data_IF_895628246429
#
_entry.id   IF_895628246429
#
_cell.length_a   1.000
_cell.length_b   1.000
_cell.length_c   1.000
_cell.angle_alpha   90.00
_cell.angle_beta   90.00
_cell.angle_gamma   90.00
#
_symmetry.space_group_name_H-M   'P 1'
#
loop_
_entity.id
_entity.type
_entity.pdbx_description
1 polymer ?
#
# COMPACT_ATOMS: atom_id res chain seq x y z
N UNK A 1 -21.00 9.51 -12.79
CA UNK A 1 -21.54 7.64 -11.46
C UNK A 1 -19.85 7.33 -12.76
N UNK A 2 -19.37 6.88 -13.24
CA UNK A 2 -18.23 6.40 -14.13
C UNK A 2 -16.86 6.58 -13.08
N UNK A 3 -16.96 7.92 -12.70
CA UNK A 3 -15.66 7.74 -11.92
C UNK A 3 -15.41 6.92 -10.58
N UNK A 4 -16.75 6.71 -9.80
CA UNK A 4 -16.67 6.34 -8.74
C UNK A 4 -16.34 4.92 -8.76
N UNK A 5 -17.03 4.30 -9.67
CA UNK A 5 -16.30 3.03 -10.29
C UNK A 5 -14.85 2.65 -10.41
N UNK A 6 -14.42 3.56 -11.30
CA UNK A 6 -12.85 3.61 -11.85
C UNK A 6 -11.96 3.62 -10.70
N UNK A 7 -11.99 4.82 -9.77
CA UNK A 7 -11.60 4.74 -8.81
C UNK A 7 -11.63 3.67 -7.39
N UNK A 8 -12.76 2.72 -7.82
CA UNK A 8 -13.02 1.56 -6.57
C UNK A 8 -11.82 0.36 -7.43
N UNK A 9 -12.51 -0.03 -8.56
CA UNK A 9 -11.89 -0.44 -9.08
C UNK A 9 -10.27 -0.30 -9.08
N UNK A 10 -9.52 0.39 -9.23
CA UNK A 10 -8.39 1.08 -9.02
C UNK A 10 -8.10 1.17 -7.59
N UNK A 11 -9.00 1.29 -6.79
CA UNK A 11 -8.11 1.25 -5.48
C UNK A 11 -8.25 -0.26 -4.45
N UNK A 12 -9.27 -1.28 -5.27
CA UNK A 12 -8.89 -3.10 -5.32
C UNK A 12 -7.68 -3.34 -5.71
N UNK A 13 -7.39 -2.91 -6.92
CA UNK A 13 -6.18 -3.39 -7.56
C UNK A 13 -4.71 -2.04 -6.87
N UNK A 14 -4.60 -1.32 -6.05
CA UNK A 14 -3.96 -0.33 -5.59
C UNK A 14 -2.98 -1.48 -4.55
N UNK A 15 -1.57 -1.46 -4.90
CA UNK A 15 -1.14 -2.32 -4.32
C UNK A 15 -0.47 -1.90 -2.98
N UNK A 16 -1.07 -2.60 -1.73
CA UNK A 16 -0.72 -1.98 -0.22
C UNK A 16 0.67 -1.06 -0.74
N UNK A 17 1.64 -1.46 -1.00
CA UNK A 17 2.91 -0.78 -0.95
C UNK A 17 3.92 -1.87 -1.35
N UNK A 18 4.45 -2.52 -2.91
CA UNK A 18 5.46 -2.53 -3.27
C UNK A 18 6.76 -1.82 -2.77
N UNK A 19 7.42 -1.94 -1.44
CA UNK A 19 8.46 -0.83 -1.55
C UNK A 19 8.86 -1.19 -2.53
N UNK A 20 9.48 0.25 -3.51
CA UNK A 20 9.92 0.84 -4.20
C UNK A 20 11.48 0.30 -4.38
N UNK A 21 11.94 -0.19 -3.30
CA UNK A 21 13.22 -0.66 -3.83
C UNK A 21 13.46 -2.01 -4.37
N UNK A 22 12.44 -2.89 -4.10
CA UNK A 22 12.25 -4.44 -4.56
C UNK A 22 12.00 -4.38 -6.30
N UNK A 23 11.30 -3.34 -6.50
CA UNK A 23 11.18 -3.39 -7.96
C UNK A 23 12.57 -2.38 -8.77
N UNK A 24 12.87 -1.86 -8.34
CA UNK A 24 14.48 -1.00 -8.47
C UNK A 24 15.53 -2.21 -8.29
N UNK A 25 15.72 -3.09 -7.30
CA UNK A 25 16.43 -3.75 -7.30
C UNK A 25 16.44 -4.93 -8.84
N UNK A 26 15.20 -5.29 -8.41
CA UNK A 26 14.42 -6.25 -10.05
C UNK A 26 15.26 -5.27 -11.17
N UNK A 27 15.01 -4.52 -11.06
CA UNK A 27 15.03 -3.72 -13.12
C UNK A 27 16.19 -3.39 -12.66
N UNK A 28 17.35 -2.75 -11.83
CA UNK A 28 18.51 -2.70 -12.29
C UNK A 28 19.15 -4.09 -12.11
N UNK A 29 18.65 -5.40 -11.78
CA UNK A 29 19.39 -6.26 -12.28
C UNK A 29 18.86 -6.63 -13.41
N UNK A 30 17.48 -6.48 -14.09
CA UNK A 30 17.28 -7.06 -15.38
C UNK A 30 17.67 -6.21 -16.26
N UNK A 31 17.50 -4.71 -15.98
CA UNK A 31 18.13 -3.85 -16.93
C UNK A 31 19.45 -2.74 -17.19
N UNK A 32 20.32 -2.97 -15.61
CA UNK A 32 20.85 -1.97 -15.29
C UNK A 32 22.43 -2.54 -15.60
N UNK A 33 22.60 -3.24 -16.78
CA UNK A 33 24.19 -3.86 -17.14
C UNK A 33 24.60 -2.73 -17.91
N UNK A 34 25.26 -1.57 -17.51
CA UNK A 34 25.27 -0.37 -18.66
C UNK A 34 25.94 0.44 -18.03
N UNK A 35 27.06 0.66 -17.43
CA UNK A 35 28.33 1.84 -17.11
C UNK A 35 28.05 2.59 -15.78
N UNK A 36 29.25 2.74 -15.04
CA UNK A 36 29.02 3.50 -14.04
C UNK A 36 29.00 3.14 -12.54
N UNK A 37 30.11 2.14 -12.22
CA UNK A 37 30.67 1.65 -10.96
C UNK A 37 30.90 2.97 -9.65
N UNK A 38 31.11 3.73 -10.37
CA UNK A 38 31.65 5.34 -9.17
C UNK A 38 30.65 5.73 -8.96
N UNK A 39 29.34 5.95 -9.31
CA UNK A 39 28.39 6.60 -9.39
C UNK A 39 27.66 6.16 -8.51
N UNK A 40 27.20 4.92 -8.21
CA UNK A 40 26.55 3.96 -7.10
C UNK A 40 27.14 3.66 -5.91
N UNK A 41 28.63 4.45 -5.37
CA UNK A 41 29.09 4.35 -4.16
C UNK A 41 28.60 5.65 -3.63
N UNK A 42 28.75 6.60 -4.35
CA UNK A 42 28.12 8.22 -4.49
C UNK A 42 26.69 8.68 -3.91
N UNK A 43 25.90 7.34 -4.81
CA UNK A 43 24.88 7.71 -4.65
C UNK A 43 24.54 7.20 -3.06
N UNK A 44 24.67 5.72 -2.58
CA UNK A 44 24.41 5.11 -1.76
C UNK A 44 24.85 5.68 -0.51
N UNK A 45 26.17 6.12 -0.60
CA UNK A 45 26.34 7.08 0.31
C UNK A 45 25.27 8.26 0.96
N UNK A 46 25.09 9.27 -0.25
CA UNK A 46 24.42 10.45 -0.49
C UNK A 46 22.44 9.66 0.47
N UNK A 47 22.39 8.61 0.14
CA UNK A 47 21.20 7.78 0.40
C UNK A 47 21.40 7.90 1.71
N UNK A 48 22.16 7.00 2.44
CA UNK A 48 22.52 6.33 4.04
C UNK A 48 23.05 7.75 4.52
N UNK A 49 23.36 8.52 4.36
CA UNK A 49 23.30 9.99 4.82
C UNK A 49 22.32 10.91 5.03
N UNK A 50 21.72 10.73 4.09
CA UNK A 50 20.00 11.68 4.49
C UNK A 50 19.01 11.09 5.23
N UNK A 51 19.55 9.31 5.50
CA UNK A 51 18.20 8.15 6.14
C UNK A 51 18.63 8.54 7.48
N UNK A 52 20.13 9.45 8.01
CA UNK A 52 21.24 9.30 9.32
C UNK A 52 20.42 10.78 9.69
N UNK A 53 19.73 11.70 8.79
CA UNK A 53 19.65 13.20 8.76
C UNK A 53 17.68 13.36 9.50
N UNK A 54 17.32 12.39 9.78
CA UNK A 54 15.61 12.55 10.29
C UNK A 54 16.09 12.05 11.35
N UNK A 55 15.61 13.85 11.94
CA UNK A 55 15.41 13.67 13.56
C UNK A 55 14.22 12.66 14.01
N UNK A 56 13.68 12.53 13.57
CA UNK A 56 12.48 10.77 14.18
C UNK A 56 12.84 9.96 14.64
N UNK A 57 13.85 9.63 15.08
CA UNK A 57 15.16 8.41 15.26
C UNK A 57 14.42 6.61 14.89
N UNK A 58 15.35 5.97 14.62
CA UNK A 58 15.80 4.76 14.14
C UNK A 58 14.47 4.22 13.68
N UNK A 59 14.41 4.30 12.11
CA UNK A 59 14.21 3.80 11.29
C UNK A 59 14.41 2.05 11.32
N UNK A 60 12.99 1.24 11.80
CA UNK A 60 13.08 -0.20 12.25
C UNK A 60 13.91 -0.93 11.16
N UNK A 61 14.51 -2.02 11.39
CA UNK A 61 14.45 -2.99 10.76
C UNK A 61 14.10 -4.22 9.96
N UNK A 62 13.73 -4.65 9.39
CA UNK A 62 12.53 -6.25 8.95
C UNK A 62 13.71 -7.17 8.88
N UNK A 63 13.79 -8.13 9.36
CA UNK A 63 14.46 -9.19 9.66
C UNK A 63 13.95 -10.66 8.66
N UNK A 64 12.69 -10.12 8.15
CA UNK A 64 11.78 -11.14 7.13
C UNK A 64 12.67 -10.77 5.75
N UNK A 65 12.49 -9.21 5.62
CA UNK A 65 12.80 -8.85 4.02
C UNK A 65 14.03 -9.07 3.74
N UNK A 66 14.95 -8.91 5.43
CA UNK A 66 16.50 -8.46 5.37
C UNK A 66 16.54 -6.73 4.39
N UNK A 67 15.67 -5.96 5.13
CA UNK A 67 15.94 -4.68 4.46
C UNK A 67 15.68 -3.68 6.34
N UNK A 68 16.36 -2.55 5.67
CA UNK A 68 15.54 -1.08 6.41
C UNK A 68 14.48 -0.94 6.04
N UNK A 69 13.53 -1.08 7.37
CA UNK A 69 11.80 -0.31 6.71
C UNK A 69 12.56 1.46 6.03
N UNK A 70 11.18 1.76 5.39
CA UNK A 70 11.17 3.42 5.04
C UNK A 70 11.23 4.11 6.07
N UNK A 71 9.68 3.90 6.75
CA UNK A 71 9.18 4.55 7.91
C UNK A 71 8.89 4.05 9.19
N UNK A 72 8.97 4.58 10.17
CA UNK A 72 8.45 3.61 11.65
C UNK A 72 7.12 3.46 11.63
N UNK A 73 5.97 3.58 10.49
CA UNK A 73 4.30 2.71 10.23
C UNK A 73 4.39 2.02 9.22
N UNK A 74 6.08 1.36 8.59
CA UNK A 74 6.34 0.67 7.86
C UNK A 74 6.27 -0.89 8.71
N UNK A 75 4.87 -2.06 8.53
CA UNK A 75 5.07 -3.44 9.22
C UNK A 75 5.25 -4.47 8.07
N UNK A 76 5.75 -5.56 8.52
CA UNK A 76 6.09 -7.16 7.72
C UNK A 76 3.85 -7.74 8.07
N UNK A 77 3.60 -7.74 7.20
CA UNK A 77 2.33 -8.77 6.73
C UNK A 77 2.60 -10.39 6.66
N UNK A 78 2.71 -11.28 7.87
CA UNK A 78 3.34 -12.64 7.56
C UNK A 78 2.40 -13.32 6.66
N UNK A 79 1.08 -12.89 6.61
CA UNK A 79 0.51 -13.43 5.38
C UNK A 79 0.56 -13.26 3.91
N UNK A 80 1.05 -11.75 3.62
CA UNK A 80 1.22 -11.27 2.59
C UNK A 80 2.87 -11.53 2.18
N UNK A 81 3.74 -11.89 3.35
CA UNK A 81 5.38 -11.96 3.08
C UNK A 81 6.06 -10.50 2.39
N UNK A 82 5.31 -9.61 2.95
CA UNK A 82 5.62 -7.84 2.77
C UNK A 82 5.61 -6.87 3.45
N UNK A 83 6.58 -5.88 3.65
CA UNK A 83 6.74 -4.80 4.12
C UNK A 83 5.73 -3.65 3.50
N UNK A 84 4.59 -3.54 4.33
CA UNK A 84 3.76 -2.31 4.06
C UNK A 84 4.11 -0.89 4.64
N UNK A 85 3.69 0.08 4.20
CA UNK A 85 4.31 1.33 4.36
C UNK A 85 2.76 1.81 4.94
N UNK A 86 2.80 2.62 6.15
CA UNK A 86 1.64 2.80 6.92
C UNK A 86 0.72 1.87 6.85
N UNK A 87 0.95 0.17 7.79
CA UNK A 87 0.32 -0.89 7.98
C UNK A 87 -0.84 -0.68 8.59
N UNK A 88 -2.09 -0.93 8.23
CA UNK A 88 -3.28 -1.03 9.13
C UNK A 88 -3.58 -2.14 9.69
N UNK A 89 -4.30 -3.38 8.32
CA UNK A 89 -3.86 -4.20 9.19
C UNK A 89 -4.20 -5.53 7.85
N UNK A 90 -4.01 -6.73 7.71
CA UNK A 90 -4.37 -7.34 6.76
C UNK A 90 -5.76 -7.83 6.77
N UNK A 91 -6.73 -7.51 5.99
CA UNK A 91 -7.79 -7.81 5.36
C UNK A 91 -8.28 -8.92 4.52
N UNK A 92 -9.13 -9.62 5.51
CA UNK A 92 -8.92 -11.65 4.84
C UNK A 92 -10.29 -11.19 3.73
N UNK A 93 -11.36 -10.11 4.11
CA UNK A 93 -12.45 -9.80 3.05
C UNK A 93 -11.86 -9.53 1.55
N UNK A 94 -10.87 -8.55 1.78
CA UNK A 94 -10.49 -8.09 0.39
C UNK A 94 -8.91 -9.09 0.44
N UNK A 95 -8.59 -10.34 0.74
CA UNK A 95 -6.96 -11.03 0.72
C UNK A 95 -6.50 -9.87 0.28
N UNK A 96 -5.72 -8.53 1.36
CA UNK A 96 -4.89 -7.98 0.67
C UNK A 96 -4.84 -6.85 1.90
N UNK A 97 -3.27 -7.01 2.13
CA UNK A 97 -3.06 -5.36 3.17
C UNK A 97 -4.16 -4.38 2.75
N UNK A 98 -4.30 -3.41 4.16
CA UNK A 98 -4.75 -2.11 4.02
C UNK A 98 -3.40 -1.69 4.79
N UNK A 99 -3.20 -0.28 3.92
CA UNK A 99 -1.83 0.60 4.73
C UNK A 99 -2.22 1.79 3.65
N UNK A 100 -1.14 2.62 4.35
CA UNK A 100 -0.97 4.16 3.07
C UNK A 100 -1.43 3.93 1.75
N UNK A 101 -1.10 3.68 1.01
CA UNK A 101 -1.25 3.29 -0.36
C UNK A 101 -2.91 3.32 -1.15
N UNK A 102 -3.45 2.69 0.37
CA UNK A 102 -5.20 2.11 -0.11
C UNK A 102 -6.05 2.46 0.92
N UNK A 103 -5.80 3.08 1.85
CA UNK A 103 -6.62 3.57 3.11
C UNK A 103 -7.56 4.11 2.91
N UNK A 104 -7.49 5.06 1.48
CA UNK A 104 -8.95 5.34 1.21
C UNK A 104 -9.53 4.85 0.82
N UNK A 105 -9.34 4.55 -0.50
CA UNK A 105 -10.12 3.64 -1.53
C UNK A 105 -11.07 2.75 -0.23
N UNK A 106 -10.10 1.68 0.74
CA UNK A 106 -10.51 0.97 1.73
C UNK A 106 -11.98 1.66 2.15
N UNK A 107 -11.70 2.97 2.76
CA UNK A 107 -13.06 3.36 3.48
C UNK A 107 -13.95 3.93 2.87
N UNK A 108 -13.74 4.42 1.27
CA UNK A 108 -14.81 4.29 0.18
C UNK A 108 -15.32 3.22 -0.26
N UNK A 109 -14.84 2.39 -0.14
CA UNK A 109 -15.72 0.63 -1.03
C UNK A 109 -16.57 0.67 0.76
N UNK A 110 -16.50 0.33 1.60
CA UNK A 110 -17.30 0.08 2.86
C UNK A 110 -18.22 1.19 2.75
N UNK A 111 -18.12 2.62 2.91
CA UNK A 111 -19.38 3.52 2.36
C UNK A 111 -20.03 3.10 1.30
N UNK A 112 -19.65 2.94 0.28
CA UNK A 112 -20.51 2.69 -1.19
C UNK A 112 -21.30 1.41 -0.37
N UNK A 113 -20.98 -0.01 -0.10
CA UNK A 113 -21.49 -0.92 0.26
C UNK A 113 -22.58 -0.98 0.97
N UNK A 114 -22.38 0.09 2.64
CA UNK A 114 -23.46 0.29 3.40
C UNK A 114 -24.60 0.73 2.46
N UNK A 115 -24.38 2.47 1.60
CA UNK A 115 -25.23 3.07 0.65
C UNK A 115 -25.90 1.87 0.28
N UNK A 116 -25.69 1.16 -0.38
CA UNK A 116 -26.70 -0.28 -1.40
C UNK A 116 -26.74 -0.58 -0.55
N UNK A 117 -26.65 -0.93 0.39
CA UNK A 117 -27.53 -2.14 1.25
C UNK A 117 -28.79 -1.14 1.79
N UNK A 118 -28.11 -0.19 2.56
CA UNK A 118 -29.35 1.00 2.82
C UNK A 118 -30.69 1.63 1.45
N UNK A 119 -29.92 1.87 0.75
CA UNK A 119 -30.84 2.18 -0.73
C UNK A 119 -31.70 0.56 -1.13
N UNK A 120 -31.66 0.06 -0.88
CA UNK A 120 -31.82 -1.83 -1.64
C UNK A 120 -32.84 -1.85 -0.46
N UNK A 121 -32.71 -1.37 1.16
CA UNK A 121 -33.24 -2.70 2.10
C UNK A 121 -34.23 -1.27 2.17
N UNK A 122 -34.54 0.16 1.62
CA UNK A 122 -34.99 1.47 1.75
C UNK A 122 -36.21 1.12 0.45
N UNK A 123 -35.77 0.53 -0.77
CA UNK A 123 -36.57 0.07 -1.75
C UNK A 123 -37.61 -1.07 -1.44
N UNK A 124 -36.90 -2.09 -0.74
CA UNK A 124 -37.63 -3.40 -0.30
C UNK A 124 -39.33 -2.60 0.93
N UNK A 125 -38.91 -1.96 1.81
CA UNK A 125 -39.70 -1.58 2.50
C UNK A 125 -40.60 -0.44 1.82
N UNK A 126 -39.91 0.36 1.43
CA UNK A 126 -41.27 1.16 0.74
C UNK A 126 -42.33 0.33 -0.28
N UNK A 127 -41.59 -0.82 -1.16
CA UNK A 127 -42.88 -1.46 -2.10
C UNK A 127 -43.29 -2.62 -1.09
N UNK A 128 -42.94 -2.74 -0.02
CA UNK A 128 -44.07 -3.64 1.10
C UNK A 128 -44.95 -2.75 2.09
N UNK A 129 -44.87 -1.61 1.95
CA UNK A 129 -45.55 -0.42 2.72
C UNK A 129 -46.16 0.27 2.18
N UNK A 130 -46.00 0.86 1.06
CA UNK A 130 -46.86 1.89 -0.13
C UNK A 130 -47.55 1.31 -0.77
N UNK A 131 -47.56 -0.28 -0.91
CA UNK A 131 -48.59 -0.72 -1.97
C UNK A 131 -49.14 -1.90 -0.96
#
# INVERSE_FOLDING_TARGET
>A
MTTNIIALLTGILQNPGIPQPIIDKILKKQFGKGKDAQSEDIESQQLQAKQQQNPYGQIGYCSMCDHHKKDRNTYHCIDCDICIEGFDHHCVFFSKCIGGGNIISFWTSIIMVFAIFVSFGGLVVFDAVLK
#
